data_IF_805789606714
#
_entry.id   IF_805789606714
#
_cell.length_a   1.000
_cell.length_b   1.000
_cell.length_c   1.000
_cell.angle_alpha   90.00
_cell.angle_beta   90.00
_cell.angle_gamma   90.00
#
_symmetry.space_group_name_H-M   'P 1'
#
loop_
_entity.id
_entity.type
_entity.pdbx_description
1 polymer ?
#
# COMPACT_ATOMS: atom_id res chain seq x y z
N UNK A 1 19.49 -4.00 -13.74
CA UNK A 1 18.12 -3.41 -13.23
C UNK A 1 18.53 -4.08 -11.74
N UNK A 2 18.13 -3.04 -10.62
CA UNK A 2 18.87 -3.73 -9.51
C UNK A 2 17.30 -4.31 -8.85
N UNK A 3 17.12 -5.70 -8.29
CA UNK A 3 15.90 -6.42 -8.17
C UNK A 3 15.30 -5.99 -7.06
N UNK A 4 16.01 -5.40 -6.17
CA UNK A 4 16.02 -5.09 -4.50
C UNK A 4 14.88 -3.67 -4.98
N UNK A 5 14.98 -3.02 -5.82
CA UNK A 5 14.40 -1.61 -6.09
C UNK A 5 13.21 -2.08 -7.16
N UNK A 6 13.05 -3.37 -7.59
CA UNK A 6 11.71 -3.69 -8.39
C UNK A 6 10.42 -3.68 -7.78
N UNK A 7 9.83 -2.76 -7.93
CA UNK A 7 7.91 -3.04 -7.52
C UNK A 7 7.49 -4.37 -7.28
N UNK A 8 7.50 -5.13 -8.07
CA UNK A 8 7.19 -6.37 -7.88
C UNK A 8 7.88 -7.13 -6.55
N UNK A 9 8.94 -6.74 -6.77
CA UNK A 9 9.71 -7.49 -5.53
C UNK A 9 9.63 -6.75 -4.11
N UNK A 10 9.55 -5.32 -4.14
CA UNK A 10 8.45 -4.45 -3.05
C UNK A 10 7.36 -4.70 -2.37
N UNK A 11 6.52 -5.23 -3.66
CA UNK A 11 5.09 -5.30 -3.31
C UNK A 11 5.00 -6.96 -2.76
N UNK A 12 5.54 -7.80 -3.08
CA UNK A 12 5.51 -9.43 -3.24
C UNK A 12 6.72 -9.87 -2.13
N UNK A 13 7.94 -9.40 -2.42
CA UNK A 13 8.80 -10.56 -1.24
C UNK A 13 9.28 -9.83 -0.61
N UNK A 14 9.38 -8.49 -0.43
CA UNK A 14 10.46 -7.61 1.06
C UNK A 14 8.96 -7.80 1.84
N UNK A 15 9.36 -8.12 3.10
CA UNK A 15 8.82 -8.61 4.10
C UNK A 15 8.53 -6.88 5.39
N UNK A 16 9.00 -6.18 5.17
CA UNK A 16 8.99 -5.27 6.32
C UNK A 16 8.27 -3.96 5.69
N UNK A 17 8.27 -3.03 6.03
CA UNK A 17 8.00 -1.43 5.45
C UNK A 17 8.98 -1.14 4.38
N UNK A 18 8.21 -0.40 3.09
CA UNK A 18 8.89 -0.08 2.38
C UNK A 18 9.76 1.02 2.69
N UNK A 19 10.84 1.35 1.71
CA UNK A 19 11.75 2.15 2.32
C UNK A 19 11.01 3.78 1.60
N UNK A 20 11.15 4.62 2.48
CA UNK A 20 10.13 6.10 2.09
C UNK A 20 10.78 6.75 0.12
N UNK A 21 11.20 6.55 0.17
CA UNK A 21 11.55 7.12 -1.51
C UNK A 21 11.07 5.89 -2.55
N UNK A 22 10.61 4.91 -2.02
CA UNK A 22 9.68 4.36 -3.03
C UNK A 22 8.45 4.41 -3.53
N UNK A 23 7.69 4.36 -2.38
CA UNK A 23 6.70 4.48 -1.83
C UNK A 23 6.05 5.56 -2.61
N UNK A 24 5.44 6.55 -3.00
CA UNK A 24 5.83 7.13 -4.09
C UNK A 24 5.54 6.80 -5.33
N UNK A 25 6.78 6.31 -5.89
CA UNK A 25 7.09 5.59 -7.28
C UNK A 25 6.42 4.51 -7.14
N UNK A 26 5.64 3.73 -6.55
CA UNK A 26 5.04 2.61 -6.33
C UNK A 26 3.80 2.87 -7.28
N UNK A 27 3.47 4.39 -6.92
CA UNK A 27 1.80 4.83 -7.44
C UNK A 27 0.42 3.86 -6.75
N UNK A 28 0.09 3.21 -7.82
CA UNK A 28 -1.48 2.39 -7.13
C UNK A 28 -0.68 0.86 -7.71
N UNK A 29 -0.16 0.54 -7.48
CA UNK A 29 0.15 -0.76 -7.49
C UNK A 29 0.57 -1.56 -6.21
N UNK A 30 -1.00 -2.86 -6.21
CA UNK A 30 -0.80 -3.69 -5.17
C UNK A 30 -0.08 -4.49 -5.03
N UNK A 31 -0.20 -5.54 -5.95
CA UNK A 31 0.98 -7.02 -6.35
C UNK A 31 1.50 -6.85 -7.65
N UNK A 32 2.69 -6.83 -7.73
CA UNK A 32 3.29 -6.33 -8.56
C UNK A 32 3.24 -5.12 -9.94
N UNK A 33 3.54 -5.06 -10.59
CA UNK A 33 4.28 -3.91 -11.65
C UNK A 33 4.04 -4.70 -12.78
N UNK A 34 4.98 -5.17 -13.76
CA UNK A 34 4.53 -5.66 -15.39
C UNK A 34 5.07 -4.84 -16.14
N UNK A 35 5.13 -3.78 -15.43
CA UNK A 35 5.87 -2.52 -16.54
C UNK A 35 7.01 -2.90 -17.23
N UNK A 36 7.88 -3.86 -17.07
CA UNK A 36 8.90 -4.38 -17.83
C UNK A 36 8.68 -5.41 -18.85
N UNK A 37 7.37 -6.03 -18.59
CA UNK A 37 6.70 -7.16 -19.70
C UNK A 37 6.11 -6.72 -20.55
N UNK A 38 5.53 -5.33 -20.30
CA UNK A 38 4.80 -4.33 -21.13
C UNK A 38 5.69 -3.56 -21.93
N UNK A 39 6.95 -2.81 -22.01
CA UNK A 39 7.56 -2.46 -22.54
C UNK A 39 8.52 -3.33 -23.46
N UNK A 40 8.54 -4.97 -23.23
CA UNK A 40 8.99 -5.59 -24.14
C UNK A 40 9.14 -5.92 -25.33
N UNK A 41 10.08 -6.03 -25.88
CA UNK A 41 10.25 -6.15 -27.54
C UNK A 41 9.35 -7.46 -28.32
N UNK A 42 9.29 -8.18 -27.64
CA UNK A 42 9.09 -9.64 -27.34
C UNK A 42 7.50 -9.72 -27.75
N UNK A 43 7.11 -8.84 -26.70
CA UNK A 43 5.16 -8.77 -26.80
C UNK A 43 4.89 -8.83 -28.31
N UNK A 44 5.61 -8.71 -29.29
CA UNK A 44 4.85 -8.60 -30.54
C UNK A 44 4.65 -9.96 -31.20
N UNK A 45 5.72 -10.58 -30.21
CA UNK A 45 5.32 -12.29 -31.17
C UNK A 45 4.03 -13.26 -29.76
N UNK A 46 3.45 -11.88 -28.91
CA UNK A 46 2.90 -12.78 -28.23
C UNK A 46 1.12 -12.80 -28.66
N UNK A 47 0.52 -14.00 -28.11
CA UNK A 47 -0.57 -14.39 -28.89
C UNK A 47 -2.00 -14.47 -27.23
N UNK A 48 -2.41 -14.38 -27.65
CA UNK A 48 -4.11 -14.16 -26.92
C UNK A 48 -4.35 -15.66 -26.00
N UNK A 49 -4.29 -16.03 -25.04
CA UNK A 49 -4.76 -17.19 -24.83
C UNK A 49 -5.97 -17.88 -24.54
N UNK A 50 -6.82 -18.89 -24.91
CA UNK A 50 -8.03 -19.60 -25.38
C UNK A 50 -8.33 -20.02 -23.87
N UNK A 51 -7.42 -19.81 -23.19
CA UNK A 51 -7.84 -20.95 -21.79
C UNK A 51 -8.77 -20.29 -20.51
N UNK A 52 -9.58 -20.42 -20.29
CA UNK A 52 -10.55 -19.86 -19.59
C UNK A 52 -10.30 -20.13 -17.85
N UNK A 53 -9.09 -20.50 -17.68
CA UNK A 53 -8.40 -20.33 -16.83
C UNK A 53 -6.99 -18.71 -16.16
N UNK A 54 -7.34 -18.45 -17.61
CA UNK A 54 -6.50 -16.82 -16.99
C UNK A 54 -7.57 -16.01 -17.12
N UNK A 55 -8.92 -16.25 -17.27
CA UNK A 55 -9.95 -15.29 -17.43
C UNK A 55 -9.75 -15.03 -15.92
N UNK A 56 -9.83 -13.09 -15.58
CA UNK A 56 -10.03 -12.71 -14.14
C UNK A 56 -11.26 -12.43 -14.22
N UNK A 57 -11.38 -12.93 -12.56
CA UNK A 57 -12.71 -13.13 -12.08
C UNK A 57 -13.20 -11.35 -12.32
N UNK A 58 -14.74 -11.31 -11.97
CA UNK A 58 -15.30 -10.18 -12.30
C UNK A 58 -15.05 -9.05 -11.00
N UNK A 59 -14.56 -9.28 -9.56
CA UNK A 59 -14.54 -8.91 -8.51
C UNK A 59 -12.82 -8.22 -8.21
N UNK A 60 -12.20 -9.14 -9.40
CA UNK A 60 -10.74 -8.67 -8.99
C UNK A 60 -10.67 -8.06 -10.14
N UNK A 61 -10.78 -7.51 -11.13
CA UNK A 61 -10.68 -6.81 -12.51
C UNK A 61 -10.77 -5.33 -11.79
N UNK A 62 -11.40 -4.67 -10.98
CA UNK A 62 -11.30 -3.20 -10.12
C UNK A 62 -12.03 -2.91 -9.38
N UNK A 63 -11.17 -3.66 -7.99
CA UNK A 63 -11.51 -3.82 -6.66
C UNK A 63 -11.20 -2.37 -6.43
N UNK A 64 -12.03 -1.52 -5.42
CA UNK A 64 -11.78 -0.03 -5.10
C UNK A 64 -10.97 -0.15 -3.42
N UNK A 65 -9.94 0.48 -3.35
CA UNK A 65 -8.88 0.78 -2.19
C UNK A 65 -9.61 0.54 -0.88
N UNK A 66 -10.77 1.30 -1.36
CA UNK A 66 -11.93 1.30 0.44
C UNK A 66 -12.21 -0.09 0.58
N UNK A 67 -12.72 -0.93 -0.28
CA UNK A 67 -13.49 -2.43 -0.22
C UNK A 67 -12.18 -3.45 0.32
N UNK A 68 -10.89 -3.12 -0.11
CA UNK A 68 -9.38 -3.93 0.12
C UNK A 68 -8.88 -3.60 1.16
N UNK A 69 -9.36 -2.49 2.03
CA UNK A 69 -8.27 -1.94 3.23
C UNK A 69 -8.81 -2.15 4.30
N UNK A 70 -10.54 -2.47 4.04
CA UNK A 70 -11.24 -3.56 5.68
C UNK A 70 -11.06 -4.96 5.70
N UNK A 71 -10.63 -5.50 4.48
CA UNK A 71 -10.35 -6.62 5.02
C UNK A 71 -9.79 -7.20 6.03
N UNK A 72 -10.34 -8.04 6.56
CA UNK A 72 -9.74 -9.41 7.94
C UNK A 72 -8.96 -10.14 7.34
N UNK A 73 -8.13 -11.01 8.39
CA UNK A 73 -7.43 -11.86 7.75
C UNK A 73 -8.41 -13.58 7.24
N UNK A 74 -9.87 -13.39 7.92
CA UNK A 74 -10.18 -14.32 7.24
C UNK A 74 -10.89 -14.05 5.85
N UNK A 75 -11.26 -12.59 6.22
CA UNK A 75 -11.86 -12.28 4.43
C UNK A 75 -11.04 -12.13 3.63
N UNK A 76 -9.72 -11.86 3.57
CA UNK A 76 -8.45 -11.80 2.89
C UNK A 76 -8.36 -13.11 2.41
N UNK A 77 -8.21 -14.22 3.41
CA UNK A 77 -8.12 -15.70 3.06
C UNK A 77 -9.12 -15.75 2.11
N UNK A 78 -9.84 -15.75 2.17
CA UNK A 78 -11.43 -16.34 1.54
C UNK A 78 -11.25 -15.70 0.41
N UNK A 79 -11.28 -14.20 0.15
CA UNK A 79 -11.52 -13.29 -1.43
C UNK A 79 -10.04 -13.72 -2.07
N UNK A 80 -8.77 -14.09 -1.57
CA UNK A 80 -8.13 -14.66 -2.61
C UNK A 80 -7.51 -16.04 -2.99
N UNK A 81 -8.44 -16.68 -2.28
CA UNK A 81 -8.71 -18.40 -2.36
C UNK A 81 -8.52 -18.64 -3.97
N UNK A 82 -7.14 -19.44 -4.11
CA UNK A 82 -6.84 -20.09 -5.37
C UNK A 82 -6.02 -18.38 -6.45
N UNK A 83 -5.75 -17.76 -5.53
CA UNK A 83 -4.77 -16.65 -6.13
C UNK A 83 -3.47 -16.69 -5.15
N UNK A 84 -2.54 -16.43 -6.24
CA UNK A 84 -1.13 -15.94 -5.93
C UNK A 84 -0.54 -15.09 -4.87
N UNK A 85 -1.97 -14.08 -4.87
CA UNK A 85 -1.55 -13.07 -3.94
C UNK A 85 -2.04 -13.12 -2.18
N UNK A 86 -3.04 -14.54 -2.29
CA UNK A 86 -3.09 -14.82 -0.45
C UNK A 86 -1.72 -15.26 -0.24
N UNK A 87 -0.17 -15.89 -0.59
CA UNK A 87 0.88 -16.08 -0.28
C UNK A 87 1.76 -14.85 0.40
N UNK A 88 1.14 -13.95 0.21
CA UNK A 88 1.85 -12.43 1.13
C UNK A 88 1.28 -12.13 2.27
N UNK A 89 -0.05 -12.63 2.38
CA UNK A 89 -0.18 -12.38 3.71
C UNK A 89 -1.44 -10.63 3.60
N UNK A 90 -2.35 -11.02 4.39
CA UNK A 90 -2.84 -9.25 4.79
C UNK A 90 -2.68 -8.48 5.41
N UNK A 91 -0.80 -8.84 6.36
CA UNK A 91 -0.90 -7.39 6.79
C UNK A 91 0.09 -6.55 5.67
N UNK A 92 0.71 -7.57 4.82
CA UNK A 92 1.97 -7.03 3.96
C UNK A 92 0.71 -6.60 2.71
N UNK A 93 -0.22 -7.25 2.15
CA UNK A 93 -1.36 -6.77 1.15
C UNK A 93 -1.75 -5.26 1.76
N UNK A 94 -2.28 -5.38 2.93
CA UNK A 94 -2.63 -3.78 3.21
C UNK A 94 -1.65 -2.84 3.34
N UNK A 95 -0.49 -2.86 4.05
CA UNK A 95 0.39 -2.21 3.57
C UNK A 95 0.56 -1.63 2.57
N UNK A 96 0.74 -2.16 1.60
CA UNK A 96 0.45 -2.57 0.28
C UNK A 96 -0.81 -1.37 -0.76
N UNK A 97 -2.02 -1.40 -0.08
CA UNK A 97 -2.95 -0.91 -0.34
C UNK A 97 -2.86 0.46 0.02
N UNK A 98 -2.37 0.90 1.49
CA UNK A 98 -2.22 2.15 2.57
C UNK A 98 -1.57 2.63 1.48
N UNK A 99 0.01 2.05 1.23
CA UNK A 99 0.41 3.48 -0.21
C UNK A 99 0.03 3.59 -1.21
N UNK A 100 -0.73 2.21 -1.87
CA UNK A 100 -1.81 2.95 -3.08
C UNK A 100 -3.21 4.22 -2.76
N UNK A 101 -2.75 3.89 -1.32
CA UNK A 101 -4.55 5.19 -0.89
C UNK A 101 -3.52 6.56 -0.64
N UNK A 102 -2.68 6.61 -0.01
CA UNK A 102 -1.31 7.92 -0.10
C UNK A 102 -1.10 8.14 -1.29
N UNK A 103 -0.96 7.46 -2.45
CA UNK A 103 -0.37 8.10 -3.80
C UNK A 103 -2.37 8.35 -3.95
N UNK A 104 -3.61 8.28 -3.84
CA UNK A 104 -4.62 8.22 -4.74
C UNK A 104 -4.66 9.63 -4.79
N UNK A 105 -4.44 10.43 -4.04
CA UNK A 105 -5.01 11.50 -3.69
C UNK A 105 -6.43 12.23 -3.16
N UNK A 106 -7.37 10.88 -3.12
CA UNK A 106 -8.44 10.62 -2.19
C UNK A 106 -8.56 10.60 -1.26
N UNK A 107 -9.33 12.22 -0.96
CA UNK A 107 -9.42 12.51 0.84
C UNK A 107 -10.59 11.35 1.29
N UNK A 108 -11.49 10.97 0.61
CA UNK A 108 -12.41 9.93 1.16
C UNK A 108 -12.14 8.93 1.81
N UNK A 109 -10.80 8.56 1.40
CA UNK A 109 -10.23 7.25 2.07
C UNK A 109 -9.70 7.57 3.48
N UNK A 110 -9.59 8.62 3.91
CA UNK A 110 -9.14 9.35 5.28
C UNK A 110 -9.18 8.71 6.34
N UNK A 111 -10.88 8.11 6.42
CA UNK A 111 -11.63 7.42 7.22
C UNK A 111 -11.10 5.97 7.60
N UNK A 112 -10.67 5.25 6.56
CA UNK A 112 -10.76 4.24 6.38
C UNK A 112 -8.83 3.73 7.31
N UNK A 113 -8.13 4.86 6.32
CA UNK A 113 -6.40 5.09 7.09
C UNK A 113 -6.56 5.54 8.52
N UNK A 114 -7.54 6.17 8.66
CA UNK A 114 -7.87 6.38 10.60
C UNK A 114 -7.68 5.36 11.49
N UNK A 115 -8.72 3.94 10.61
CA UNK A 115 -8.96 2.67 11.17
C UNK A 115 -8.03 2.36 11.49
N UNK A 116 -7.37 2.26 10.09
CA UNK A 116 -5.87 1.21 10.30
C UNK A 116 -4.46 1.43 11.11
N UNK A 117 -4.40 3.27 11.47
CA UNK A 117 -3.79 3.29 12.22
C UNK A 117 -3.87 2.59 14.30
N UNK A 118 -5.12 1.63 14.25
CA UNK A 118 -5.14 1.09 15.44
C UNK A 118 -4.97 -0.68 15.01
N UNK A 119 -4.15 -1.27 13.78
CA UNK A 119 -4.62 -2.29 13.21
C UNK A 119 -2.80 -2.86 14.35
N UNK A 120 -3.24 -4.14 14.53
CA UNK A 120 -2.47 -5.01 15.73
C UNK A 120 -1.16 -5.04 15.11
N UNK A 121 -0.86 -4.61 13.53
CA UNK A 121 0.23 -4.82 12.69
C UNK A 121 0.97 -3.94 12.58
N UNK A 122 2.26 -3.53 13.12
CA UNK A 122 3.15 -2.64 13.19
C UNK A 122 3.37 -1.89 11.55
N UNK A 123 3.82 -3.23 10.50
CA UNK A 123 3.69 -2.51 8.88
C UNK A 123 2.83 -1.82 8.60
N UNK A 124 1.60 -2.07 9.34
CA UNK A 124 0.31 -1.77 8.63
C UNK A 124 0.09 0.10 9.92
N UNK A 125 0.51 0.18 10.68
CA UNK A 125 0.09 1.46 11.43
C UNK A 125 1.09 1.89 10.79
N UNK A 126 2.35 1.76 10.56
CA UNK A 126 3.65 2.48 9.78
C UNK A 126 3.21 3.11 8.57
N UNK A 127 2.46 2.53 7.53
CA UNK A 127 1.84 2.54 6.36
C UNK A 127 1.12 3.64 6.35
N UNK A 128 -0.12 3.24 7.61
CA UNK A 128 -0.87 4.21 7.73
C UNK A 128 -0.73 5.71 7.67
N UNK A 129 -0.16 5.76 8.76
CA UNK A 129 1.03 6.97 9.35
C UNK A 129 1.46 7.83 8.32
N UNK A 130 2.12 7.42 7.11
CA UNK A 130 2.83 7.67 5.97
C UNK A 130 1.20 7.99 4.86
N UNK A 131 0.52 7.20 5.09
CA UNK A 131 -0.69 7.51 3.95
C UNK A 131 -1.73 8.88 4.31
N UNK A 132 -1.64 8.69 5.96
CA UNK A 132 -2.56 9.83 6.52
C UNK A 132 -2.32 11.04 6.02
N UNK A 133 -0.84 11.08 6.32
CA UNK A 133 0.26 12.70 6.19
C UNK A 133 0.32 12.81 5.03
N UNK A 134 -0.24 12.02 3.49
CA UNK A 134 0.04 12.46 1.63
C UNK A 134 -1.48 12.94 1.85
N UNK A 135 -2.31 12.57 2.39
CA UNK A 135 -3.70 12.68 1.77
C UNK A 135 -4.39 13.48 2.37
N UNK A 136 -4.18 13.77 4.22
CA UNK A 136 -4.88 15.12 5.13
C UNK A 136 -3.73 15.61 6.56
N UNK A 137 -2.84 16.59 5.82
CA UNK A 137 -2.11 16.98 7.11
C UNK A 137 -2.67 17.48 8.26
N UNK A 138 -4.09 17.74 8.48
CA UNK A 138 -4.76 18.04 9.87
C UNK A 138 -5.71 16.93 10.47
N UNK A 139 -5.87 15.85 9.47
CA UNK A 139 -6.24 14.39 10.52
C UNK A 139 -5.21 14.28 10.70
N UNK A 140 -3.81 14.25 10.08
CA UNK A 140 -2.76 13.74 10.41
C UNK A 140 -2.11 14.18 12.02
N UNK A 141 -1.55 15.67 12.44
CA UNK A 141 -1.66 16.25 13.30
C UNK A 141 -2.53 16.02 14.75
N UNK A 142 -3.83 15.62 14.31
CA UNK A 142 -5.07 15.36 15.21
C UNK A 142 -4.44 13.73 15.75
N UNK A 143 -4.45 12.96 14.96
CA UNK A 143 -4.24 11.68 15.06
C UNK A 143 -3.05 11.51 15.76
N UNK A 144 -1.76 12.24 15.02
CA UNK A 144 -0.53 12.28 15.94
C UNK A 144 -0.37 12.51 17.78
N UNK A 145 -0.99 13.41 17.99
CA UNK A 145 -1.28 14.21 18.96
C UNK A 145 -1.73 13.07 20.11
N UNK A 146 -3.00 12.16 19.48
CA UNK A 146 -3.58 11.21 20.41
C UNK A 146 -2.96 10.07 20.47
N UNK A 147 -2.07 9.15 19.58
CA UNK A 147 -1.63 8.27 19.20
C UNK A 147 0.21 8.18 19.78
N UNK A 148 0.82 8.96 19.28
CA UNK A 148 2.47 8.80 19.33
C UNK A 148 2.96 8.49 20.88
N UNK A 149 2.07 9.25 21.90
CA UNK A 149 2.28 8.97 23.57
C UNK A 149 2.35 7.07 23.81
N UNK A 150 1.08 6.32 23.00
CA UNK A 150 0.51 5.39 23.10
C UNK A 150 1.25 4.28 22.44
N UNK A 151 2.04 4.33 21.39
CA UNK A 151 2.45 3.69 20.10
C UNK A 151 4.09 3.03 20.95
N UNK A 152 3.89 1.78 20.89
CA UNK A 152 5.13 1.00 21.19
C UNK A 152 6.38 0.79 20.70
N UNK A 153 5.80 1.01 19.01
CA UNK A 153 6.75 0.18 18.13
C UNK A 153 7.82 1.45 17.89
N UNK A 154 8.98 1.83 17.90
CA UNK A 154 9.94 2.55 17.79
C UNK A 154 9.80 2.76 15.91
N UNK A 155 9.56 2.37 15.12
CA UNK A 155 9.69 2.55 14.10
C UNK A 155 8.41 2.85 13.46
N UNK A 156 6.92 2.58 14.00
CA UNK A 156 5.86 3.18 13.99
C UNK A 156 6.18 4.99 14.39
N UNK A 157 7.03 4.94 15.80
CA UNK A 157 7.57 6.52 15.98
C UNK A 157 7.74 7.39 15.16
N UNK A 158 8.92 6.70 14.84
CA UNK A 158 9.48 7.30 14.15
C UNK A 158 9.46 7.93 12.51
N UNK A 159 8.11 6.80 12.19
CA UNK A 159 7.40 7.51 10.83
C UNK A 159 6.62 8.56 11.45
N UNK A 160 5.92 8.53 12.35
CA UNK A 160 5.03 9.89 12.94
C UNK A 160 5.84 11.07 12.48
N UNK A 161 7.06 11.43 12.91
CA UNK A 161 8.32 12.43 13.28
C UNK A 161 8.58 12.67 11.75
N UNK A 162 9.24 11.73 11.09
CA UNK A 162 9.37 12.05 9.62
C UNK A 162 9.01 12.71 8.93
N UNK A 163 7.21 12.33 8.47
CA UNK A 163 6.22 12.31 7.94
C UNK A 163 5.78 13.84 8.58
N UNK A 164 5.96 14.29 9.76
CA UNK A 164 5.74 15.35 10.39
C UNK A 164 6.41 16.65 10.21
N UNK A 165 7.84 16.26 9.84
CA UNK A 165 9.06 16.74 9.37
C UNK A 165 8.83 17.09 7.76
N UNK A 166 8.38 15.99 7.29
CA UNK A 166 8.19 16.28 5.79
C UNK A 166 6.94 17.34 5.52
N UNK A 167 5.55 17.29 6.43
CA UNK A 167 4.48 18.18 5.81
C UNK A 167 4.90 19.58 6.41
N UNK A 168 6.10 19.67 7.29
CA UNK A 168 6.71 21.47 7.79
C UNK A 168 7.28 21.65 6.81
N UNK A 169 8.42 20.85 6.19
CA UNK A 169 9.16 20.86 5.08
C UNK A 169 8.61 21.87 3.63
N UNK A 170 7.51 20.79 3.61
CA UNK A 170 6.53 21.47 2.48
C UNK A 170 5.74 22.87 2.18
N UNK A 171 5.16 23.09 3.68
CA UNK A 171 4.66 24.27 4.19
C UNK A 171 5.39 25.79 4.01
N UNK A 172 6.47 25.99 3.91
CA UNK A 172 7.93 26.52 4.18
C UNK A 172 7.82 27.31 2.58
N UNK A 173 7.19 27.10 1.47
CA UNK A 173 7.60 27.35 -0.05
C UNK A 173 6.42 27.39 -0.91
N UNK A 174 4.90 27.63 0.13
CA UNK A 174 3.49 28.45 -0.25
C UNK A 174 3.40 29.98 0.20
#
# INVERSE_FOLDING_TARGET
MDANKCISYLTIEHKTHIPREFRALIGNRIYGCDDCLAVCPWNKYAKISNNMSFIPREDLKKPSLESLSILSDEDFRKYFSGSPIKRIGRNQFIRNVLIAMGNSSNKSLVKNIINLLGDNSSIVRLSAVWALGQLCKNSFFLEMNKRVKEEKEQEVINEWLETEKEINHCGTYG
#
